data_IF_350328616898
#
_entry.id   IF_350328616898
#
_cell.length_a   1.000
_cell.length_b   1.000
_cell.length_c   1.000
_cell.angle_alpha   90.00
_cell.angle_beta   90.00
_cell.angle_gamma   90.00
#
_symmetry.space_group_name_H-M   'P 1'
#
loop_
_entity.id
_entity.type
_entity.pdbx_description
1 polymer ?
#
# COMPACT_ATOMS: atom_id res chain seq x y z
N UNK A 1 32.91 10.31 10.74
CA UNK A 1 32.14 10.80 9.91
C UNK A 1 30.64 10.00 10.61
N UNK A 2 30.36 9.95 11.70
CA UNK A 2 28.87 9.49 11.65
C UNK A 2 27.98 10.24 12.38
N UNK A 3 26.88 10.35 11.66
CA UNK A 3 25.38 10.98 11.87
C UNK A 3 24.68 9.41 12.73
N UNK A 4 23.85 10.17 14.16
CA UNK A 4 23.46 9.87 14.84
C UNK A 4 21.72 9.09 14.01
N UNK A 5 21.19 7.96 14.19
CA UNK A 5 19.76 8.25 13.45
C UNK A 5 18.94 9.01 14.01
N UNK A 6 18.34 9.73 13.34
CA UNK A 6 17.33 10.52 13.07
C UNK A 6 15.95 10.49 14.63
N UNK A 7 16.21 11.51 15.14
CA UNK A 7 14.87 11.35 15.94
C UNK A 7 13.89 11.77 15.49
N UNK A 8 12.87 10.37 15.51
CA UNK A 8 11.22 10.51 15.17
C UNK A 8 10.44 12.25 15.00
N UNK A 9 10.72 12.09 16.78
CA UNK A 9 9.79 13.03 17.12
C UNK A 9 10.42 14.62 16.81
N UNK A 10 11.70 14.83 16.80
CA UNK A 10 11.87 15.90 15.91
C UNK A 10 11.99 16.18 14.37
N UNK A 11 11.81 15.01 13.43
CA UNK A 11 11.80 15.02 12.47
C UNK A 11 9.93 15.47 11.94
N UNK A 12 9.31 14.55 12.89
CA UNK A 12 7.78 14.56 12.81
C UNK A 12 7.32 16.17 12.86
N UNK A 13 7.81 17.33 14.04
CA UNK A 13 7.81 18.47 14.76
C UNK A 13 8.45 19.43 13.63
N UNK A 14 9.50 19.02 13.23
CA UNK A 14 10.11 20.00 12.18
C UNK A 14 10.39 20.30 11.12
N UNK A 15 9.99 18.78 10.47
CA UNK A 15 10.51 18.57 8.96
C UNK A 15 8.20 18.21 8.44
N UNK A 16 8.09 17.16 8.65
CA UNK A 16 6.58 16.94 8.35
C UNK A 16 5.65 17.95 8.72
N UNK A 17 5.36 18.34 9.73
CA UNK A 17 4.51 19.03 10.06
C UNK A 17 4.22 20.20 9.26
N UNK A 18 5.40 20.82 9.10
CA UNK A 18 5.57 22.49 8.30
C UNK A 18 5.46 21.76 6.51
N UNK A 19 5.64 21.09 6.28
CA UNK A 19 5.55 20.21 5.24
C UNK A 19 4.12 19.99 4.51
N UNK A 20 2.80 19.66 5.18
CA UNK A 20 1.47 19.46 5.20
C UNK A 20 1.13 20.52 5.25
N UNK A 21 1.57 21.43 6.65
CA UNK A 21 0.95 22.88 6.15
C UNK A 21 1.37 23.69 5.09
N UNK A 22 2.33 23.60 4.56
CA UNK A 22 2.80 24.14 3.05
C UNK A 22 1.76 23.83 1.89
N UNK A 23 1.88 22.05 2.22
CA UNK A 23 1.35 21.41 0.79
C UNK A 23 -0.57 21.73 1.08
N UNK A 24 -0.91 22.78 2.28
CA UNK A 24 -2.49 22.39 2.48
C UNK A 24 -3.29 21.49 2.66
N UNK A 25 -2.08 20.66 3.20
CA UNK A 25 -3.07 19.00 3.47
C UNK A 25 -3.24 19.04 5.04
N UNK A 26 -4.35 17.83 5.36
CA UNK A 26 -4.80 18.02 6.25
C UNK A 26 -3.64 17.40 7.42
N UNK A 27 -3.81 17.75 8.84
CA UNK A 27 -2.77 17.13 9.94
C UNK A 27 -2.77 15.92 9.72
N UNK A 28 -1.86 14.50 9.13
CA UNK A 28 -1.98 13.52 9.06
C UNK A 28 -0.98 12.55 10.11
N UNK A 29 -0.93 11.70 10.71
CA UNK A 29 0.81 11.07 11.00
C UNK A 29 1.41 10.20 9.80
N UNK A 30 2.74 10.45 10.24
CA UNK A 30 3.86 10.00 9.21
C UNK A 30 3.14 8.76 8.38
N UNK A 31 3.27 7.54 9.35
CA UNK A 31 2.87 6.07 9.25
C UNK A 31 1.21 6.29 8.41
N UNK A 32 0.48 7.45 8.08
CA UNK A 32 -0.57 7.77 6.93
C UNK A 32 0.30 7.65 5.80
N UNK A 33 1.02 8.25 5.50
CA UNK A 33 1.79 8.10 3.94
C UNK A 33 1.57 6.65 3.75
N UNK A 34 2.24 5.68 4.37
CA UNK A 34 2.41 4.14 4.19
C UNK A 34 1.02 3.62 3.94
N UNK A 35 0.04 4.03 4.35
CA UNK A 35 -1.76 3.39 4.42
C UNK A 35 -1.72 4.24 3.16
N UNK A 36 -1.86 5.37 2.24
CA UNK A 36 -2.27 6.01 1.37
C UNK A 36 -1.34 5.43 0.45
N UNK A 37 0.22 5.28 0.27
CA UNK A 37 0.79 4.09 -0.65
C UNK A 37 0.31 2.85 -1.15
N UNK A 38 -0.39 1.84 0.35
CA UNK A 38 -1.06 1.01 0.34
C UNK A 38 -2.33 1.12 -1.03
N UNK A 39 -2.84 2.23 -0.10
CA UNK A 39 -4.26 2.03 -1.07
C UNK A 39 -4.22 2.51 -2.51
N UNK A 40 -2.85 3.08 -2.74
CA UNK A 40 -3.10 3.71 -3.99
C UNK A 40 -2.41 2.36 -4.91
N UNK A 41 -1.45 1.48 -4.40
CA UNK A 41 -1.13 0.37 -5.22
C UNK A 41 -2.34 -0.54 -5.37
N UNK A 42 -2.97 -0.74 -4.61
CA UNK A 42 -4.36 -1.49 -4.38
C UNK A 42 -5.42 -1.33 -5.62
N UNK A 43 -5.40 0.17 -5.60
CA UNK A 43 -6.36 0.51 -6.57
C UNK A 43 -6.15 0.40 -7.98
N UNK A 44 -4.61 0.47 -8.19
CA UNK A 44 -3.95 -0.03 -9.54
C UNK A 44 -3.48 -1.21 -9.97
N UNK A 45 -4.07 -2.17 -9.17
CA UNK A 45 -4.61 -3.68 -8.79
C UNK A 45 -3.50 -4.35 -8.89
N UNK A 46 -2.17 -3.65 -7.94
CA UNK A 46 -1.37 -4.33 -7.46
C UNK A 46 -1.79 -5.35 -6.42
N UNK A 47 -1.41 -6.95 -6.74
CA UNK A 47 -1.71 -7.96 -5.89
C UNK A 47 -1.28 -7.50 -4.52
N UNK A 48 -2.08 -7.85 -4.04
CA UNK A 48 -2.02 -7.60 -2.17
C UNK A 48 -0.61 -8.30 -1.50
N UNK A 49 0.12 -9.56 -2.15
CA UNK A 49 1.24 -10.29 -1.36
C UNK A 49 2.07 -9.44 -2.21
N UNK A 50 2.20 -8.85 -3.14
CA UNK A 50 3.27 -7.61 -3.68
C UNK A 50 3.34 -6.57 -2.94
N UNK A 51 2.09 -5.76 -2.58
CA UNK A 51 1.94 -4.60 -1.64
C UNK A 51 3.00 -4.78 -0.60
N UNK A 52 2.50 -5.68 0.37
CA UNK A 52 3.03 -6.56 1.60
C UNK A 52 4.26 -6.75 1.87
N UNK A 53 4.87 -7.10 0.88
CA UNK A 53 6.50 -7.49 0.30
C UNK A 53 6.99 -6.05 0.27
N UNK A 54 6.63 -4.86 -0.95
CA UNK A 54 7.37 -3.99 -1.00
C UNK A 54 7.05 -2.94 0.45
N UNK A 55 5.98 -2.97 0.79
CA UNK A 55 6.02 -2.17 2.35
C UNK A 55 6.61 -2.86 3.28
N UNK A 56 6.78 -3.91 3.53
CA UNK A 56 7.47 -4.60 4.69
C UNK A 56 6.56 -4.83 5.87
N UNK A 57 6.38 -6.82 6.05
CA UNK A 57 6.19 -6.82 7.23
C UNK A 57 5.21 -6.38 8.07
N UNK A 58 5.34 -4.97 8.88
CA UNK A 58 4.94 -4.05 9.41
C UNK A 58 3.46 -4.03 9.50
N UNK A 59 2.62 -4.49 10.01
CA UNK A 59 1.22 -4.14 9.99
C UNK A 59 -0.15 -4.57 8.89
N UNK A 60 0.15 -5.31 8.18
CA UNK A 60 -0.89 -6.00 6.89
C UNK A 60 -2.41 -6.14 7.85
N UNK A 61 -2.98 -6.49 8.94
CA UNK A 61 -3.62 -6.44 9.58
C UNK A 61 -4.75 -6.30 9.21
N UNK A 62 -4.88 -4.46 8.70
CA UNK A 62 -5.81 -3.38 7.89
C UNK A 62 -5.74 -3.94 6.77
N UNK A 63 -5.36 -4.36 5.44
CA UNK A 63 -4.51 -4.70 4.12
C UNK A 63 -5.41 -5.54 3.99
N UNK A 64 -5.39 -6.80 4.77
CA UNK A 64 -6.24 -8.12 3.89
C UNK A 64 -7.90 -7.98 4.34
N UNK A 65 -8.01 -7.72 5.60
CA UNK A 65 -9.85 -7.56 5.65
C UNK A 65 -10.45 -6.63 4.87
N UNK A 66 -9.73 -5.60 4.60
CA UNK A 66 -10.49 -4.53 3.97
C UNK A 66 -10.79 -4.64 2.43
N UNK A 67 -9.71 -5.64 2.15
CA UNK A 67 -9.57 -5.79 0.30
C UNK A 67 -9.78 -7.41 -0.09
N UNK A 68 -10.29 -8.10 0.91
CA UNK A 68 -10.67 -9.79 0.64
C UNK A 68 -11.84 -9.21 -0.43
N UNK A 69 -12.03 -8.36 -0.59
CA UNK A 69 -13.85 -8.42 -1.84
C UNK A 69 -13.61 -7.89 -2.90
N UNK A 70 -12.27 -7.57 -3.06
CA UNK A 70 -11.64 -6.87 -4.39
C UNK A 70 -10.79 -8.05 -4.98
N UNK A 71 -10.06 -9.19 -4.10
CA UNK A 71 -9.76 -10.28 -4.40
C UNK A 71 -10.82 -11.14 -5.42
N UNK A 72 -11.62 -12.06 -5.01
CA UNK A 72 -12.49 -12.51 -5.76
C UNK A 72 -12.60 -12.23 -7.22
N UNK A 73 -13.09 -10.47 -7.92
CA UNK A 73 -12.88 -10.39 -9.20
C UNK A 73 -12.05 -10.65 -10.00
N UNK A 74 -10.58 -10.04 -9.69
CA UNK A 74 -8.87 -11.17 -10.03
C UNK A 74 -9.12 -12.49 -10.05
N UNK A 75 -9.49 -13.21 -9.29
CA UNK A 75 -9.30 -14.77 -8.81
C UNK A 75 -9.98 -15.22 -10.43
N UNK A 76 -11.46 -14.49 -10.54
CA UNK A 76 -12.59 -14.77 -11.71
C UNK A 76 -11.90 -14.69 -13.00
N UNK A 77 -11.29 -13.64 -13.13
CA UNK A 77 -10.32 -12.39 -14.38
C UNK A 77 -9.57 -14.10 -14.75
N UNK A 78 -8.46 -14.42 -13.46
CA UNK A 78 -7.50 -15.17 -13.67
C UNK A 78 -8.19 -16.67 -14.35
N UNK A 79 -9.15 -17.07 -13.79
CA UNK A 79 -9.61 -18.14 -13.91
C UNK A 79 -10.60 -18.55 -15.18
N UNK A 80 -10.96 -17.39 -15.82
CA UNK A 80 -11.58 -17.17 -16.78
C UNK A 80 -10.27 -17.56 -17.96
N UNK A 81 -9.39 -16.54 -17.87
CA UNK A 81 -8.70 -16.53 -19.14
C UNK A 81 -7.36 -17.87 -18.79
N UNK A 82 -7.58 -18.55 -18.25
CA UNK A 82 -7.26 -19.82 -17.59
C UNK A 82 -8.27 -21.02 -18.57
N UNK A 83 -9.66 -21.15 -18.06
CA UNK A 83 -10.98 -21.67 -18.78
C UNK A 83 -10.70 -21.29 -21.17
N UNK A 84 -9.97 -20.19 -20.97
CA UNK A 84 -9.95 -19.69 -22.51
C UNK A 84 -8.79 -20.44 -23.17
N UNK A 85 -7.86 -20.00 -22.25
CA UNK A 85 -6.49 -20.77 -23.10
C UNK A 85 -6.92 -22.52 -22.77
N UNK A 86 -7.55 -23.01 -22.63
CA UNK A 86 -7.86 -24.28 -21.86
C UNK A 86 -8.65 -24.89 -23.20
N UNK A 87 -9.44 -24.22 -23.32
CA UNK A 87 -10.48 -24.26 -24.11
C UNK A 87 -10.38 -24.29 -25.78
N UNK A 88 -9.30 -22.78 -26.01
CA UNK A 88 -8.75 -22.87 -27.40
C UNK A 88 -7.75 -24.18 -27.86
N UNK A 89 -7.07 -24.87 -26.68
CA UNK A 89 -6.15 -25.88 -27.39
C UNK A 89 -7.15 -27.55 -27.43
N UNK A 90 -8.43 -27.38 -27.79
CA UNK A 90 -9.31 -28.58 -28.21
C UNK A 90 -10.04 -28.70 -29.72
#
# INVERSE_FOLDING_TARGET
MIGNPIDVGNMIRRSFRPILVKGELPIIRFHDLRHSTASLLLTLGVHAKVVQELLGHSQISLTLDTYSHVLPSLQEEAVNCLDTLLSRSR
#
